data_IF_665704233603
#
_entry.id   IF_665704233603
#
_cell.length_a   1.000
_cell.length_b   1.000
_cell.length_c   1.000
_cell.angle_alpha   90.00
_cell.angle_beta   90.00
_cell.angle_gamma   90.00
#
_symmetry.space_group_name_H-M   'P 1'
#
loop_
_entity.id
_entity.type
_entity.pdbx_description
1 polymer ?
#
# COMPACT_ATOMS: atom_id res chain seq x y z
N UNK A 1 -3.46 18.21 23.73
CA UNK A 1 -5.23 17.87 23.30
C UNK A 1 -3.75 17.29 22.18
N UNK A 2 -4.99 15.84 21.42
CA UNK A 2 -4.95 15.24 20.26
C UNK A 2 -4.78 16.35 18.97
N UNK A 3 -4.21 16.24 17.89
CA UNK A 3 -4.84 16.58 16.76
C UNK A 3 -5.12 15.51 15.94
N UNK A 4 -6.56 16.06 15.04
CA UNK A 4 -7.19 14.91 13.87
C UNK A 4 -7.21 14.90 12.84
N UNK A 5 -5.43 15.86 13.01
CA UNK A 5 -5.35 16.45 11.01
C UNK A 5 -3.91 15.77 11.06
N UNK A 6 -3.60 15.37 10.21
CA UNK A 6 -1.83 14.95 9.83
C UNK A 6 -1.74 14.82 8.02
N UNK A 7 -0.43 15.65 7.78
CA UNK A 7 -0.72 15.80 6.12
C UNK A 7 0.21 15.00 5.79
N UNK A 8 -0.06 14.05 5.68
CA UNK A 8 1.07 12.72 5.32
C UNK A 8 1.98 13.43 3.49
N UNK A 9 1.38 14.18 2.74
CA UNK A 9 2.16 14.18 1.82
C UNK A 9 3.22 15.20 1.83
N UNK A 10 2.72 15.95 3.02
CA UNK A 10 4.03 17.27 3.14
C UNK A 10 5.38 15.87 4.13
N UNK A 11 5.35 15.24 4.40
CA UNK A 11 6.36 14.48 4.87
C UNK A 11 7.62 14.02 3.83
N UNK A 12 8.26 14.03 4.34
CA UNK A 12 10.03 13.81 3.60
C UNK A 12 9.67 12.40 3.31
N UNK A 13 9.76 11.74 1.88
CA UNK A 13 9.40 10.76 1.08
C UNK A 13 10.60 9.49 1.53
N UNK A 14 10.40 8.71 1.63
CA UNK A 14 11.27 7.56 0.90
C UNK A 14 11.36 7.64 -0.35
N UNK A 15 12.45 8.10 -1.37
CA UNK A 15 12.58 7.24 -2.57
C UNK A 15 13.41 6.13 -2.55
N UNK A 16 12.94 5.23 -3.52
CA UNK A 16 13.78 3.63 -3.84
C UNK A 16 13.66 3.88 -5.37
N UNK A 17 14.42 2.61 -5.83
CA UNK A 17 14.67 2.72 -7.47
C UNK A 17 13.32 2.36 -7.74
N UNK A 18 12.76 3.04 -8.70
CA UNK A 18 10.92 2.59 -9.22
C UNK A 18 10.19 2.86 -8.28
N UNK A 19 9.91 4.08 -7.28
CA UNK A 19 8.92 4.54 -6.98
C UNK A 19 9.50 5.29 -5.36
N UNK A 20 8.51 5.84 -5.10
CA UNK A 20 7.94 6.67 -3.57
C UNK A 20 7.57 6.40 -3.04
N UNK A 21 7.20 6.63 -1.44
CA UNK A 21 6.23 5.91 -0.60
C UNK A 21 6.68 7.16 0.79
N UNK A 22 5.40 7.26 1.59
CA UNK A 22 5.46 7.78 2.64
C UNK A 22 4.43 7.31 3.32
N UNK A 23 4.51 7.24 5.03
CA UNK A 23 3.65 6.39 5.88
C UNK A 23 3.69 6.69 6.52
N UNK A 24 2.61 6.94 8.06
CA UNK A 24 2.08 7.59 8.88
C UNK A 24 1.15 6.16 9.40
N UNK A 25 2.03 6.07 11.01
CA UNK A 25 0.87 4.86 11.49
C UNK A 25 0.63 6.17 13.01
N UNK A 26 0.70 5.34 14.24
CA UNK A 26 0.19 5.79 15.91
C UNK A 26 1.55 6.74 16.15
N UNK A 27 2.44 6.28 15.56
CA UNK A 27 3.80 6.96 15.96
C UNK A 27 4.36 8.29 15.21
N UNK A 28 3.51 8.53 14.24
CA UNK A 28 3.87 10.07 13.86
C UNK A 28 2.46 10.83 14.14
N UNK A 29 0.83 9.93 14.03
CA UNK A 29 -0.04 10.30 14.16
C UNK A 29 -0.65 9.57 15.24
N UNK A 30 -0.71 9.68 16.65
CA UNK A 30 -0.94 9.31 18.17
C UNK A 30 -2.20 9.26 17.89
N UNK A 31 -3.36 10.12 17.30
CA UNK A 31 -4.73 9.61 17.19
C UNK A 31 -5.27 8.57 16.42
N UNK A 32 -4.70 8.70 15.70
CA UNK A 32 -5.13 6.72 14.86
C UNK A 32 -4.52 5.58 15.28
N UNK A 33 -5.01 5.11 16.41
CA UNK A 33 -4.49 4.07 17.05
C UNK A 33 -5.04 2.68 16.26
N UNK A 34 -6.11 2.48 15.12
CA UNK A 34 -6.40 1.51 14.54
C UNK A 34 -6.10 1.62 13.37
N UNK A 35 -5.39 2.29 12.70
CA UNK A 35 -5.17 2.67 10.97
C UNK A 35 -4.13 3.14 10.86
N UNK A 36 -3.09 2.43 10.09
CA UNK A 36 -1.69 3.45 9.69
C UNK A 36 -2.08 3.85 8.56
N UNK A 37 -1.84 4.64 7.45
CA UNK A 37 -1.65 5.15 6.21
C UNK A 37 -0.59 5.25 5.22
N UNK A 38 -0.54 4.52 4.59
CA UNK A 38 0.63 4.58 2.93
C UNK A 38 0.25 5.29 1.73
N UNK A 39 0.77 6.35 1.49
CA UNK A 39 0.97 6.52 -0.07
C UNK A 39 2.14 6.35 -0.89
N UNK A 40 2.14 5.50 -1.96
CA UNK A 40 2.98 4.79 -2.47
C UNK A 40 2.89 5.55 -4.14
N UNK A 41 3.71 5.76 -4.54
CA UNK A 41 3.95 6.00 -5.93
C UNK A 41 4.95 4.87 -6.73
N UNK A 42 4.40 4.51 -7.83
CA UNK A 42 5.31 3.17 -8.65
C UNK A 42 5.39 3.80 -9.86
N UNK A 43 6.86 3.65 -10.40
CA UNK A 43 7.33 4.15 -11.88
C UNK A 43 6.73 3.09 -13.00
N UNK A 44 6.69 3.27 -14.13
CA UNK A 44 6.27 2.12 -15.04
C UNK A 44 7.33 1.15 -15.13
N UNK A 45 6.76 -0.26 -14.85
CA UNK A 45 7.64 -1.47 -14.38
C UNK A 45 7.97 -0.92 -13.11
N UNK A 46 7.68 -0.53 -12.11
CA UNK A 46 8.41 -0.22 -10.93
C UNK A 46 7.67 -1.07 -10.03
N UNK A 47 8.27 -1.58 -9.04
CA UNK A 47 8.04 -3.21 -8.38
C UNK A 47 7.79 -3.02 -6.64
N UNK A 48 6.77 -3.04 -6.11
CA UNK A 48 6.84 -3.36 -4.63
C UNK A 48 6.96 -4.68 -4.64
N UNK A 49 7.79 -5.07 -4.15
CA UNK A 49 8.51 -6.88 -3.89
C UNK A 49 7.38 -7.63 -3.53
N UNK A 50 7.49 -8.71 -3.52
CA UNK A 50 6.69 -9.76 -2.94
C UNK A 50 6.64 -10.12 -1.82
N UNK A 51 5.43 -9.50 -0.34
CA UNK A 51 5.91 -9.65 0.70
C UNK A 51 4.68 -9.97 1.58
N UNK A 52 4.54 -9.97 2.73
CA UNK A 52 3.15 -9.94 3.01
C UNK A 52 3.29 -9.63 4.83
N UNK A 53 2.19 -9.14 5.38
CA UNK A 53 2.12 -9.01 6.71
C UNK A 53 0.97 -9.48 7.26
N UNK A 54 1.12 -10.32 8.47
CA UNK A 54 0.59 -11.21 9.15
C UNK A 54 -0.47 -10.12 10.17
N UNK A 55 0.25 -8.97 11.09
CA UNK A 55 -0.44 -8.35 11.54
C UNK A 55 -1.93 -7.40 11.32
N UNK A 56 -1.38 -7.50 9.83
CA UNK A 56 -2.19 -5.88 9.31
C UNK A 56 -3.02 -6.53 7.77
N UNK A 57 -4.31 -6.55 7.21
CA UNK A 57 -4.97 -6.41 6.07
C UNK A 57 -4.49 -5.39 5.60
N UNK A 58 -4.54 -5.47 4.18
CA UNK A 58 -4.03 -4.41 3.47
C UNK A 58 -5.52 -3.79 3.10
N UNK A 59 -5.91 -2.61 3.03
CA UNK A 59 -7.03 -2.01 1.91
C UNK A 59 -6.32 -0.94 0.90
N UNK A 60 -6.04 -1.01 -0.69
CA UNK A 60 -5.34 -0.36 -1.61
C UNK A 60 -6.83 0.95 -2.13
N UNK A 61 -6.18 1.93 -2.85
CA UNK A 61 -7.19 2.53 -4.00
C UNK A 61 -6.32 3.12 -4.47
N UNK A 62 -6.46 3.29 -5.93
CA UNK A 62 -5.73 4.10 -6.61
C UNK A 62 -6.55 5.54 -7.30
N UNK A 63 -5.12 6.04 -6.88
CA UNK A 63 -5.26 7.74 -7.22
C UNK A 63 -5.11 8.23 -8.59
N UNK A 64 -4.53 7.39 -9.11
CA UNK A 64 -3.64 7.38 -10.33
C UNK A 64 -2.63 6.63 -11.29
N UNK A 65 -3.16 6.52 -12.77
CA UNK A 65 -2.46 5.44 -13.61
C UNK A 65 -2.65 3.65 -12.87
N UNK A 66 -2.04 3.09 -13.44
CA UNK A 66 -2.71 1.91 -12.89
C UNK A 66 -1.31 0.86 -12.58
N UNK A 67 -1.98 -0.62 -12.07
CA UNK A 67 -0.99 -1.23 -11.39
C UNK A 67 -1.87 -2.93 -11.43
N UNK A 68 -0.78 -3.80 -11.39
CA UNK A 68 -0.64 -5.20 -11.42
C UNK A 68 -0.66 -5.61 -10.19
N UNK A 69 -1.61 -6.02 -9.08
CA UNK A 69 -1.34 -6.68 -8.15
C UNK A 69 -1.07 -8.56 -8.65
N UNK A 70 -0.64 -9.15 -7.64
CA UNK A 70 -0.13 -10.48 -7.61
C UNK A 70 -0.79 -10.67 -6.21
N UNK A 71 -1.53 -11.69 -5.68
CA UNK A 71 -1.78 -12.36 -4.45
C UNK A 71 -2.22 -13.31 -4.01
N UNK A 72 -1.21 -14.60 -3.08
CA UNK A 72 -1.14 -15.89 -3.31
C UNK A 72 -1.84 -16.44 -2.18
N UNK A 73 -2.55 -16.90 -2.31
CA UNK A 73 -3.22 -18.00 -1.02
C UNK A 73 -3.01 -18.63 -0.06
N UNK A 74 -3.46 -19.52 1.08
CA UNK A 74 -2.25 -20.06 1.56
C UNK A 74 -2.83 -21.49 1.23
N UNK A 75 -4.01 -21.37 0.53
CA UNK A 75 -3.98 -22.74 -0.15
C UNK A 75 -3.52 -23.51 -1.57
N UNK A 76 -2.04 -22.59 -1.66
CA UNK A 76 -1.71 -22.37 -2.96
C UNK A 76 -1.82 -21.52 -4.22
N UNK A 77 -3.31 -21.08 -4.17
CA UNK A 77 -3.68 -20.57 -5.53
C UNK A 77 -3.10 -19.22 -5.17
N UNK A 78 -3.53 -18.51 -6.56
CA UNK A 78 -3.14 -16.97 -6.83
C UNK A 78 -4.26 -16.67 -7.89
N UNK A 79 -4.12 -14.95 -7.49
CA UNK A 79 -4.66 -14.13 -8.32
C UNK A 79 -3.91 -13.21 -8.85
N UNK A 80 -4.20 -12.49 -9.95
CA UNK A 80 -3.46 -11.45 -10.78
C UNK A 80 -4.37 -10.62 -11.41
N UNK A 81 -4.72 -9.31 -10.73
CA UNK A 81 -5.25 -8.35 -11.39
C UNK A 81 -4.83 -6.86 -11.23
N UNK A 82 -5.73 -6.37 -12.59
CA UNK A 82 -4.82 -5.06 -13.10
C UNK A 82 -6.43 -4.00 -12.19
N UNK A 83 -5.55 -2.84 -11.72
CA UNK A 83 -6.64 -1.72 -10.86
C UNK A 83 -5.93 -0.34 -11.64
N UNK A 84 -7.41 0.28 -11.95
CA UNK A 84 -7.17 1.28 -12.56
C UNK A 84 -7.41 2.49 -11.75
N UNK A 85 -8.08 3.84 -12.11
CA UNK A 85 -7.93 5.05 -11.09
C UNK A 85 -9.70 4.43 -11.03
N UNK A 86 -9.42 4.83 -8.89
CA UNK A 86 -11.07 4.34 -8.59
C UNK A 86 -11.18 3.31 -8.40
N UNK A 87 -10.50 2.09 -8.96
CA UNK A 87 -10.44 0.54 -8.48
C UNK A 87 -9.92 0.44 -6.76
N UNK A 88 -10.60 -0.40 -5.88
CA UNK A 88 -10.17 -0.85 -4.82
C UNK A 88 -9.17 -2.29 -4.88
N UNK A 89 -8.44 -2.33 -3.31
CA UNK A 89 -7.78 -4.06 -3.64
C UNK A 89 -8.47 -4.07 -1.83
N UNK A 90 -8.26 -5.43 -1.65
CA UNK A 90 -7.83 -5.72 0.01
C UNK A 90 -7.16 -7.33 -0.46
N UNK A 91 -6.09 -7.05 0.44
CA UNK A 91 -5.22 -8.26 0.95
C UNK A 91 -5.78 -9.04 2.69
N UNK A 92 -5.89 -9.96 2.44
CA UNK A 92 -6.33 -10.67 3.70
C UNK A 92 -4.68 -10.58 4.58
N UNK A 93 -4.86 -10.81 6.24
CA UNK A 93 -3.82 -11.20 7.20
C UNK A 93 -2.99 -11.66 6.37
N UNK A 94 -1.71 -11.53 6.41
CA UNK A 94 -0.45 -12.81 5.69
C UNK A 94 -0.49 -13.07 4.54
N UNK A 95 -1.15 -13.11 3.74
CA UNK A 95 -1.49 -13.53 2.40
C UNK A 95 -0.20 -12.17 1.41
N UNK A 96 0.37 -13.37 1.06
CA UNK A 96 1.58 -12.95 0.35
C UNK A 96 1.35 -12.23 -0.84
N UNK A 97 2.02 -11.12 -1.28
CA UNK A 97 1.47 -9.96 -2.40
C UNK A 97 2.54 -9.07 -3.01
N UNK A 98 2.25 -8.83 -4.16
CA UNK A 98 3.18 -7.95 -4.75
C UNK A 98 2.15 -6.56 -5.95
N UNK A 99 2.82 -5.48 -5.98
CA UNK A 99 2.34 -4.66 -6.39
C UNK A 99 3.24 -3.87 -7.95
N UNK A 100 2.91 -3.94 -9.09
CA UNK A 100 3.52 -3.60 -10.11
C UNK A 100 3.10 -2.19 -10.83
N UNK A 101 3.69 -0.82 -10.58
CA UNK A 101 3.07 0.27 -11.67
C UNK A 101 3.12 -0.10 -13.59
N UNK A 102 2.33 0.06 -14.04
CA UNK A 102 1.78 -0.56 -15.50
C UNK A 102 2.04 1.05 -16.48
#
# INVERSE_FOLDING_TARGET
MLSFKYELEKEAPKILPGGVTRGASVNEFPASVGIAGVSMRLEPGGLRELHWHANAAEWGYVLKGSCRTTLLHPDGSSYIDTFDPGDVWYFPRGYGHSIQGI
#
